data_IF_034237280129
#
_entry.id   IF_034237280129
#
_cell.length_a   1.000
_cell.length_b   1.000
_cell.length_c   1.000
_cell.angle_alpha   90.00
_cell.angle_beta   90.00
_cell.angle_gamma   90.00
#
_symmetry.space_group_name_H-M   'P 1'
#
loop_
_entity.id
_entity.type
_entity.pdbx_description
1 polymer ?
#
# COMPACT_ATOMS: atom_id res chain seq x y z
N UNK A 1 5.14 1.95 -23.78
CA UNK A 1 5.23 2.69 -22.62
C UNK A 1 5.24 1.57 -21.61
N UNK A 2 5.93 1.98 -20.23
CA UNK A 2 6.00 1.70 -19.02
C UNK A 2 4.21 1.53 -18.42
N UNK A 3 3.85 0.49 -17.95
CA UNK A 3 2.58 0.31 -17.01
C UNK A 3 2.65 1.23 -15.88
N UNK A 4 1.72 1.51 -15.28
CA UNK A 4 1.88 2.01 -14.06
C UNK A 4 2.26 1.14 -12.70
N UNK A 5 1.90 -0.25 -12.79
CA UNK A 5 2.15 -1.53 -12.15
C UNK A 5 3.80 -1.41 -12.25
N UNK A 6 4.42 -1.66 -13.28
CA UNK A 6 5.72 -1.89 -13.51
C UNK A 6 6.71 -0.89 -12.83
N UNK A 7 5.97 0.58 -13.30
CA UNK A 7 6.40 1.72 -12.45
C UNK A 7 6.75 1.32 -10.36
N UNK A 8 5.14 1.00 -9.80
CA UNK A 8 5.35 1.05 -8.97
C UNK A 8 6.38 0.11 -8.50
N UNK A 9 6.78 -1.45 -9.26
CA UNK A 9 6.97 -2.41 -8.55
C UNK A 9 8.42 -1.60 -8.82
N UNK A 10 9.22 -0.85 -10.08
CA UNK A 10 10.84 -0.42 -9.89
C UNK A 10 10.52 0.69 -8.94
N UNK A 11 9.96 0.97 -8.29
CA UNK A 11 9.90 2.55 -7.30
C UNK A 11 10.03 1.76 -6.06
N UNK A 12 9.41 0.14 -5.29
CA UNK A 12 9.45 -0.42 -4.18
C UNK A 12 11.01 -0.83 -4.41
N UNK A 13 11.42 -1.42 -5.41
CA UNK A 13 12.56 -2.07 -5.21
C UNK A 13 13.98 -0.72 -5.04
N UNK A 14 13.56 0.36 -5.66
CA UNK A 14 14.51 1.45 -5.20
C UNK A 14 14.22 1.79 -3.97
N UNK A 15 13.65 1.52 -3.12
CA UNK A 15 13.36 1.56 -1.76
C UNK A 15 13.91 0.65 -1.12
N UNK A 16 14.60 -0.77 -1.91
CA UNK A 16 14.88 -1.86 -0.87
C UNK A 16 13.91 -2.75 -0.75
N UNK A 17 12.49 -3.21 -1.08
CA UNK A 17 11.72 -4.00 -1.01
C UNK A 17 12.06 -4.85 -1.77
N UNK A 18 12.11 -6.35 -0.87
CA UNK A 18 12.42 -7.67 -1.79
C UNK A 18 11.00 -9.06 -1.32
N UNK A 19 9.93 -7.69 -0.57
CA UNK A 19 9.50 -8.76 0.29
C UNK A 19 7.61 -7.83 0.47
N UNK A 20 6.70 -8.27 0.02
CA UNK A 20 4.97 -7.53 0.10
C UNK A 20 4.45 -8.56 0.83
N UNK A 21 3.07 -8.32 1.10
CA UNK A 21 2.44 -9.09 2.05
C UNK A 21 0.70 -8.83 1.59
N UNK A 22 0.26 -9.61 1.29
CA UNK A 22 -0.98 -8.88 0.75
C UNK A 22 -2.54 -9.98 0.12
N UNK A 23 -3.01 -9.19 -0.32
CA UNK A 23 -4.80 -10.21 -1.04
C UNK A 23 -5.09 -9.35 -2.21
N UNK A 24 -5.26 -10.05 -3.63
CA UNK A 24 -5.20 -9.88 -4.47
C UNK A 24 -6.80 -9.44 -4.71
N UNK A 25 -7.09 -8.42 -5.59
CA UNK A 25 -8.73 -8.24 -5.96
C UNK A 25 -8.69 -7.45 -7.29
N UNK A 26 -9.79 -6.94 -8.08
CA UNK A 26 -9.93 -6.58 -9.16
C UNK A 26 -9.44 -5.15 -9.72
N UNK A 27 -9.29 -4.48 -8.43
CA UNK A 27 -9.16 -2.92 -8.83
C UNK A 27 -7.39 -2.99 -8.74
N UNK A 28 -6.65 -3.97 -7.49
CA UNK A 28 -5.59 -4.00 -8.13
C UNK A 28 -4.25 -4.85 -8.69
N UNK A 29 -5.20 -5.64 -9.02
CA UNK A 29 -4.97 -6.83 -10.02
C UNK A 29 -3.75 -6.50 -11.18
N UNK A 30 -3.81 -5.28 -11.77
CA UNK A 30 -2.44 -5.41 -12.79
C UNK A 30 -1.19 -4.87 -12.07
N UNK A 31 -1.09 -5.05 -10.69
CA UNK A 31 0.11 -4.41 -10.12
C UNK A 31 0.52 -6.18 -9.45
N UNK A 32 -0.45 -7.47 -9.40
CA UNK A 32 -0.32 -8.09 -9.30
C UNK A 32 0.16 -9.38 -10.60
N UNK A 33 -0.46 -9.07 -11.46
CA UNK A 33 0.01 -9.45 -12.84
C UNK A 33 1.45 -8.80 -13.06
N UNK A 34 1.90 -8.02 -12.38
CA UNK A 34 3.47 -7.17 -12.78
C UNK A 34 4.66 -7.98 -11.71
N UNK A 35 3.85 -8.55 -10.56
CA UNK A 35 4.65 -9.15 -9.71
C UNK A 35 5.46 -10.10 -10.34
N UNK A 36 4.98 -10.75 -11.03
CA UNK A 36 5.62 -12.07 -11.17
C UNK A 36 6.61 -11.62 -12.04
N UNK A 37 8.19 -12.14 -12.00
CA UNK A 37 9.33 -12.08 -12.46
C UNK A 37 9.82 -10.11 -12.19
N UNK A 38 8.96 -9.49 -11.44
CA UNK A 38 9.55 -8.65 -10.70
C UNK A 38 11.00 -8.78 -9.50
N UNK A 39 11.18 -9.68 -9.16
CA UNK A 39 11.87 -9.84 -8.04
C UNK A 39 11.77 -9.30 -6.67
N UNK A 40 10.33 -8.96 -6.52
CA UNK A 40 9.95 -8.69 -5.57
C UNK A 40 8.95 -9.78 -5.34
N UNK A 41 9.09 -10.44 -3.20
CA UNK A 41 8.35 -12.08 -3.20
C UNK A 41 7.04 -11.24 -2.41
N UNK A 42 6.22 -11.79 -3.17
CA UNK A 42 4.59 -11.80 -2.86
C UNK A 42 4.58 -13.20 -1.46
N UNK A 43 3.60 -12.35 -0.47
CA UNK A 43 3.33 -13.37 0.90
C UNK A 43 1.47 -13.19 0.57
N UNK A 44 0.84 -14.35 -0.07
CA UNK A 44 -0.36 -14.32 0.29
C UNK A 44 -0.93 -14.68 1.38
N UNK A 45 -1.60 -13.61 2.26
CA UNK A 45 -2.67 -13.86 3.28
C UNK A 45 -3.81 -14.61 3.05
N UNK A 46 -4.33 -14.88 4.32
CA UNK A 46 -6.27 -15.22 4.18
C UNK A 46 -6.98 -14.08 4.37
N UNK A 47 -6.68 -12.96 4.98
CA UNK A 47 -7.38 -12.03 5.01
C UNK A 47 -5.95 -10.66 4.94
N UNK A 48 -6.75 -9.36 4.57
CA UNK A 48 -5.68 -8.06 4.93
C UNK A 48 -5.49 -7.58 5.49
N UNK A 49 -6.03 -8.09 6.72
CA UNK A 49 -5.97 -7.38 8.17
C UNK A 49 -4.72 -8.68 8.55
N UNK A 50 -4.36 -9.57 8.41
CA UNK A 50 -3.16 -10.12 8.21
C UNK A 50 -2.19 -10.11 7.46
N UNK A 51 -2.36 -9.57 6.20
CA UNK A 51 -1.36 -8.44 5.32
C UNK A 51 -0.42 -7.56 5.97
N UNK A 52 -1.42 -6.64 6.89
CA UNK A 52 -0.80 -5.35 7.44
C UNK A 52 -0.16 -5.85 8.64
N UNK A 53 -0.71 -6.81 9.60
CA UNK A 53 0.29 -7.45 10.60
C UNK A 53 1.31 -8.00 10.35
N UNK A 54 1.35 -8.70 9.10
CA UNK A 54 2.55 -9.48 8.76
C UNK A 54 3.81 -8.61 8.21
N UNK A 55 3.17 -7.52 7.71
CA UNK A 55 4.37 -6.24 7.08
C UNK A 55 4.56 -5.49 8.39
N UNK A 56 3.84 -5.33 9.68
CA UNK A 56 4.21 -4.52 10.65
C UNK A 56 5.01 -5.66 11.42
N UNK A 57 4.93 -6.77 11.57
CA UNK A 57 5.58 -7.61 12.17
C UNK A 57 7.07 -7.82 11.29
N UNK A 58 6.90 -7.62 10.27
CA UNK A 58 8.47 -7.56 9.56
C UNK A 58 8.79 -6.15 9.38
N UNK A 59 8.63 -5.33 9.47
CA UNK A 59 9.15 -3.88 10.18
C UNK A 59 9.91 -3.92 11.54
N UNK A 60 9.34 -4.49 12.55
CA UNK A 60 9.94 -4.54 13.83
C UNK A 60 10.74 -5.36 13.74
N UNK A 61 10.83 -6.74 13.17
CA UNK A 61 12.13 -7.50 13.44
C UNK A 61 13.33 -7.15 12.39
N UNK A 62 12.99 -6.00 11.20
CA UNK A 62 14.03 -6.35 10.44
C UNK A 62 14.72 -4.67 10.42
N UNK A 63 13.67 -3.81 11.18
CA UNK A 63 13.99 -2.43 10.70
C UNK A 63 13.85 -2.14 9.42
N UNK A 64 13.27 -3.10 8.32
CA UNK A 64 12.63 -2.51 7.31
C UNK A 64 11.67 -1.23 7.46
N UNK A 65 11.24 -0.57 6.00
CA UNK A 65 9.61 -0.25 5.59
C UNK A 65 8.96 -1.85 5.48
N UNK A 66 7.76 -1.98 6.46
CA UNK A 66 6.80 -3.03 5.41
C UNK A 66 5.60 -2.82 4.60
N UNK A 67 5.81 -3.48 3.71
CA UNK A 67 4.64 -3.08 2.78
C UNK A 67 3.53 -4.11 2.75
N UNK A 68 1.96 -3.81 2.41
CA UNK A 68 0.91 -4.41 2.54
C UNK A 68 0.77 -3.76 1.44
N UNK A 69 -0.12 -4.81 0.84
CA UNK A 69 -1.19 -4.87 -0.63
C UNK A 69 -2.41 -5.23 -0.04
N UNK A 70 -3.01 -4.39 -0.92
CA UNK A 70 -5.10 -4.96 -0.89
C UNK A 70 -5.77 -4.14 -2.27
N UNK A 71 -6.87 -4.51 -2.54
CA UNK A 71 -7.28 -4.16 -3.39
C UNK A 71 -8.50 -2.91 -2.74
N UNK A 72 -9.07 -2.43 -3.66
CA UNK A 72 -10.27 -1.36 -3.52
C UNK A 72 -11.15 -2.04 -2.03
N UNK A 73 -12.00 -1.07 -2.12
CA UNK A 73 -13.33 -0.76 -0.65
C UNK A 73 -12.78 -1.93 0.24
N UNK A 74 -13.54 -3.29 -0.19
CA UNK A 74 -13.23 -4.13 1.37
C UNK A 74 -12.11 -4.50 1.72
N UNK A 75 -10.84 -4.83 0.95
CA UNK A 75 -9.68 -4.78 0.88
C UNK A 75 -8.55 -4.16 1.52
N UNK A 76 -8.91 -2.36 1.39
CA UNK A 76 -8.48 -1.84 2.30
C UNK A 76 -8.98 -1.46 3.27
N UNK A 77 -10.54 -1.41 3.42
CA UNK A 77 -11.27 -1.10 4.85
C UNK A 77 -10.48 -2.28 5.80
N UNK A 78 -9.98 -3.46 5.33
CA UNK A 78 -9.74 -4.46 5.75
C UNK A 78 -8.15 -4.54 6.40
N UNK A 79 -8.05 -3.38 6.17
CA UNK A 79 -6.24 -3.07 6.75
C UNK A 79 -6.41 -1.77 7.80
N UNK A 80 -7.52 -1.18 8.03
CA UNK A 80 -7.64 0.44 9.22
C UNK A 80 -7.42 -0.68 10.65
N UNK A 81 -7.53 -1.59 10.59
CA UNK A 81 -7.11 -1.95 12.19
C UNK A 81 -5.45 -2.17 12.04
N UNK A 82 -5.21 -2.41 11.40
CA UNK A 82 -3.33 -2.27 11.37
C UNK A 82 -2.77 -1.69 10.93
N UNK A 83 -3.49 -0.69 10.31
CA UNK A 83 -3.15 1.10 10.23
C UNK A 83 -3.01 1.52 11.43
N UNK A 84 -3.92 1.47 12.17
CA UNK A 84 -3.70 1.94 13.29
C UNK A 84 -3.59 1.54 14.19
N UNK A 85 -3.07 0.28 14.65
CA UNK A 85 -2.27 -0.13 15.29
C UNK A 85 -0.50 -0.23 15.05
N UNK A 86 -0.15 0.09 13.30
CA UNK A 86 1.51 0.84 13.45
C UNK A 86 1.76 1.82 13.48
N UNK A 87 0.61 2.93 13.79
CA UNK A 87 0.32 4.51 14.09
C UNK A 87 0.63 4.65 15.17
N UNK A 88 0.02 3.81 16.30
CA UNK A 88 0.03 3.90 17.73
C UNK A 88 1.65 3.60 18.27
N UNK A 89 1.80 2.81 17.13
CA UNK A 89 3.54 1.78 18.37
C UNK A 89 4.47 2.47 17.47
N UNK A 90 4.40 3.33 16.38
CA UNK A 90 5.42 4.17 15.20
C UNK A 90 5.92 3.12 14.54
N UNK A 91 5.33 2.53 13.52
CA UNK A 91 6.27 1.22 13.13
C UNK A 91 6.09 1.86 11.68
N UNK A 92 7.02 1.98 10.63
CA UNK A 92 7.31 2.32 9.71
C UNK A 92 6.57 0.95 8.47
N UNK A 93 5.21 1.53 8.07
CA UNK A 93 4.52 0.70 7.09
C UNK A 93 4.10 1.66 6.25
N UNK A 94 3.85 0.88 4.60
CA UNK A 94 3.17 1.41 3.90
C UNK A 94 2.72 0.40 3.36
N UNK A 95 1.01 0.88 2.87
CA UNK A 95 -0.63 0.27 2.26
C UNK A 95 -0.60 0.66 1.21
N UNK A 96 -0.46 0.20 0.38
CA UNK A 96 -0.61 -0.17 -1.42
C UNK A 96 -1.84 -0.61 -1.31
N UNK A 97 -3.37 0.51 -1.98
CA UNK A 97 -4.53 -0.03 -1.97
C UNK A 97 -4.62 0.42 -3.60
N UNK A 98 -5.49 -0.99 -4.28
CA UNK A 98 -6.26 -0.36 -5.48
C UNK A 98 -7.09 0.64 -5.24
N UNK A 99 -7.53 1.25 -6.37
CA UNK A 99 -8.66 2.07 -6.32
C UNK A 99 -9.55 1.52 -7.63
N UNK A 100 -10.87 2.42 -7.66
CA UNK A 100 -12.18 2.03 -9.33
C UNK A 100 -11.23 3.34 -9.68
N UNK A 101 -11.29 3.54 -11.40
CA UNK A 101 -11.29 3.84 -12.49
C UNK A 101 -11.20 5.51 -11.52
N UNK A 102 -10.31 6.37 -12.20
CA UNK A 102 -10.26 8.07 -11.92
C UNK A 102 -11.47 8.48 -12.22
N UNK A 103 -12.30 8.14 -13.46
CA UNK A 103 -13.61 8.54 -13.87
C UNK A 103 -14.77 8.66 -13.41
N UNK A 104 -14.35 7.30 -12.28
CA UNK A 104 -15.49 6.93 -11.23
C UNK A 104 -15.51 6.59 -10.12
N UNK A 105 -14.70 7.48 -9.72
CA UNK A 105 -14.87 7.76 -8.14
C UNK A 105 -15.56 9.27 -7.82
N UNK A 106 -16.39 8.91 -6.89
CA UNK A 106 -17.26 9.78 -6.49
C UNK A 106 -18.91 9.60 -7.10
N UNK A 107 -18.46 8.46 -7.73
CA UNK A 107 -20.09 7.48 -8.09
C UNK A 107 -20.68 6.66 -7.56
N UNK A 108 -20.26 6.06 -6.77
CA UNK A 108 -20.87 4.99 -5.32
C UNK A 108 -20.40 3.57 -6.58
N UNK A 109 -19.21 3.73 -7.32
CA UNK A 109 -18.98 2.60 -7.89
C UNK A 109 -18.71 1.17 -7.12
N UNK A 110 -18.96 0.10 -7.96
CA UNK A 110 -18.53 -1.41 -7.35
C UNK A 110 -17.09 -0.86 -6.52
N UNK A 111 -17.40 -1.57 -5.61
CA UNK A 111 -16.00 -1.55 -4.63
C UNK A 111 -15.32 -0.52 -4.84
N UNK A 112 -15.83 1.08 -4.65
CA UNK A 112 -15.49 1.96 -4.22
C UNK A 112 -15.36 2.39 -2.93
N UNK A 113 -14.35 3.02 -2.01
CA UNK A 113 -14.42 3.45 -0.71
C UNK A 113 -13.60 4.64 -0.93
N UNK A 114 -14.22 5.74 0.84
CA UNK A 114 -13.10 6.72 0.40
C UNK A 114 -12.21 6.56 1.58
N UNK A 115 -11.17 5.48 1.20
CA UNK A 115 -10.29 5.14 1.96
C UNK A 115 -9.04 6.16 2.06
N UNK A 116 -9.11 7.32 1.71
CA UNK A 116 -8.38 8.52 1.98
C UNK A 116 -9.10 8.96 3.13
N UNK A 117 -9.96 9.47 2.90
CA UNK A 117 -11.19 9.80 4.07
C UNK A 117 -10.82 8.80 5.21
N UNK A 118 -11.26 7.55 5.04
CA UNK A 118 -10.89 6.43 6.30
C UNK A 118 -9.66 6.65 7.20
N UNK A 119 -8.82 6.24 6.50
CA UNK A 119 -7.19 6.22 7.11
C UNK A 119 -6.66 7.69 7.27
N UNK A 120 -7.22 8.56 7.04
CA UNK A 120 -6.61 10.30 6.98
C UNK A 120 -6.07 10.32 8.78
N UNK A 121 -6.66 9.64 9.99
CA UNK A 121 -6.35 10.03 11.17
C UNK A 121 -5.81 9.00 11.68
N UNK A 122 -5.26 8.07 11.05
CA UNK A 122 -5.03 6.83 11.52
C UNK A 122 -3.35 6.33 10.46
N UNK A 123 -3.01 7.76 9.91
CA UNK A 123 -2.04 7.68 9.26
C UNK A 123 -0.95 8.82 9.08
N UNK A 124 0.07 8.52 9.07
CA UNK A 124 0.85 9.81 8.96
C UNK A 124 1.27 10.40 7.70
N UNK A 125 1.06 10.07 6.76
CA UNK A 125 0.75 10.13 5.40
C UNK A 125 -0.25 9.54 4.59
N UNK A 126 -0.71 10.08 3.65
CA UNK A 126 -1.76 9.36 2.69
C UNK A 126 -2.45 10.40 1.66
N UNK A 127 -2.18 9.39 0.39
CA UNK A 127 -2.00 10.15 -1.07
C UNK A 127 -3.27 9.11 -2.10
N UNK A 128 -3.18 9.81 -3.52
CA UNK A 128 -4.17 8.82 -4.23
C UNK A 128 -3.56 9.70 -5.44
N UNK A 129 -2.62 8.76 -5.55
CA UNK A 129 -2.18 9.13 -7.30
C UNK A 129 -2.90 8.66 -8.40
N UNK A 130 -3.03 9.75 -9.24
CA UNK A 130 -4.40 10.22 -9.95
C UNK A 130 -3.73 10.51 -11.28
N UNK A 131 -2.14 10.24 -11.89
CA UNK A 131 -1.85 9.93 -12.82
C UNK A 131 -0.54 8.89 -12.90
N UNK A 132 0.42 8.50 -14.26
CA UNK A 132 0.96 7.77 -13.66
C UNK A 132 2.04 8.55 -13.93
N UNK A 133 2.04 9.58 -14.22
CA UNK A 133 3.74 10.67 -13.72
C UNK A 133 3.95 10.87 -12.26
N UNK A 134 2.61 10.66 -12.13
CA UNK A 134 3.09 10.95 -9.83
C UNK A 134 3.76 10.02 -9.16
N UNK A 135 3.86 8.69 -9.46
CA UNK A 135 3.67 7.29 -9.31
C UNK A 135 5.50 7.49 -8.56
N UNK A 136 6.33 7.77 -9.12
CA UNK A 136 7.50 7.95 -8.69
C UNK A 136 7.72 8.24 -7.50
N UNK A 137 6.93 9.80 -7.59
CA UNK A 137 6.90 10.93 -6.37
C UNK A 137 5.97 10.58 -5.26
N UNK A 138 5.38 9.86 -5.65
CA UNK A 138 4.02 9.72 -4.51
C UNK A 138 4.60 8.42 -3.66
N UNK A 139 4.91 7.45 -4.42
CA UNK A 139 6.30 6.40 -3.48
C UNK A 139 7.33 6.82 -2.50
N UNK A 140 8.35 7.42 -4.05
CA UNK A 140 9.32 7.83 -2.70
C UNK A 140 9.15 8.71 -1.11
N UNK A 141 8.54 9.62 -1.62
CA UNK A 141 7.57 10.86 -0.98
C UNK A 141 6.77 9.31 0.76
N UNK A 142 5.63 8.66 0.28
CA UNK A 142 5.71 7.61 1.23
C UNK A 142 6.79 7.07 1.82
N UNK A 143 7.44 6.62 1.34
CA UNK A 143 8.56 5.76 2.06
C UNK A 143 9.26 6.78 3.06
N UNK A 144 9.58 8.02 2.67
CA UNK A 144 10.31 9.16 3.24
C UNK A 144 9.48 9.62 4.32
N UNK A 145 7.82 9.37 4.48
CA UNK A 145 7.48 10.00 5.48
C UNK A 145 6.80 8.58 6.28
N UNK A 146 6.84 7.21 5.66
CA UNK A 146 6.94 6.24 6.80
C UNK A 146 7.55 6.08 7.57
N UNK A 147 9.12 6.69 7.07
CA UNK A 147 10.71 6.36 8.04
C UNK A 147 11.50 6.91 9.08
N UNK A 148 10.77 9.10 8.32
CA UNK A 148 11.31 9.76 9.00
C UNK A 148 10.98 9.99 10.48
N UNK A 149 11.51 10.67 10.82
CA UNK A 149 11.05 10.90 12.54
C UNK A 149 10.88 10.19 13.22
N UNK A 150 9.55 10.22 13.88
CA UNK A 150 8.52 9.03 14.21
C UNK A 150 8.29 8.14 13.43
N UNK A 151 8.32 7.19 13.38
CA UNK A 151 7.99 6.53 12.25
C UNK A 151 6.63 5.74 12.40
N UNK A 152 6.19 5.46 11.33
CA UNK A 152 4.60 5.30 11.05
C UNK A 152 4.01 4.85 9.66
N UNK A 153 2.47 4.31 9.92
CA UNK A 153 1.86 3.97 8.81
C UNK A 153 1.71 5.06 7.51
N UNK A 154 1.98 5.20 6.23
CA UNK A 154 1.31 5.56 5.12
C UNK A 154 0.24 5.13 4.31
N UNK A 155 -0.31 5.34 3.65
CA UNK A 155 -1.68 4.93 2.15
C UNK A 155 -1.13 5.63 0.83
#
# INVERSE_FOLDING_TARGET
>A
MLRGADIVLQCLRAEGVDLVFGYPGGAIMPLYDALDGSGIRHILTRHEQGAVFAAEGYARTTGKVGVAIATSGPGATNLVTGIADAKMDSVPLVCITGQVRSSLIGTDAFQETDVFGLTLSLTKWSCLARSIEEIPEVIAQGFHWARSGRPGPVV
#
